data_IF_009694399918
#
_entry.id   IF_009694399918
#
_cell.length_a   1.000
_cell.length_b   1.000
_cell.length_c   1.000
_cell.angle_alpha   90.00
_cell.angle_beta   90.00
_cell.angle_gamma   90.00
#
_symmetry.space_group_name_H-M   'P 1'
#
loop_
_entity.id
_entity.type
_entity.pdbx_description
1 polymer ?
#
# COMPACT_ATOMS: atom_id res chain seq x y z
N UNK A 1 -49.23 -31.64 6.79
CA UNK A 1 -48.21 -32.95 6.54
C UNK A 1 -47.46 -32.46 5.15
N UNK A 2 -45.96 -31.67 5.60
CA UNK A 2 -44.68 -32.94 6.35
C UNK A 2 -43.98 -33.48 4.95
N UNK A 3 -42.78 -33.08 5.09
CA UNK A 3 -41.58 -32.74 4.98
C UNK A 3 -40.64 -32.17 3.90
N UNK A 4 -39.73 -31.29 4.07
CA UNK A 4 -38.24 -31.04 3.53
C UNK A 4 -37.90 -32.11 3.22
N UNK A 5 -37.17 -31.86 1.95
CA UNK A 5 -35.86 -33.08 1.86
C UNK A 5 -35.15 -32.28 0.32
N UNK A 6 -34.53 -30.69 0.69
CA UNK A 6 -33.63 -30.25 0.24
C UNK A 6 -32.04 -29.88 1.11
N UNK A 7 -32.08 -30.96 2.24
CA UNK A 7 -30.90 -30.75 2.95
C UNK A 7 -29.66 -31.71 2.21
N UNK A 8 -28.89 -31.67 1.07
CA UNK A 8 -27.27 -32.22 0.77
C UNK A 8 -26.69 -31.12 -0.05
N UNK A 9 -26.78 -29.59 0.48
CA UNK A 9 -25.92 -29.06 0.21
C UNK A 9 -25.62 -27.88 1.25
N UNK A 10 -25.57 -28.29 2.68
CA UNK A 10 -24.95 -27.75 3.60
C UNK A 10 -23.78 -27.35 3.32
N UNK A 11 -23.24 -26.47 2.77
CA UNK A 11 -21.67 -25.82 2.65
C UNK A 11 -21.49 -25.46 4.38
N UNK A 12 -20.73 -25.88 4.93
CA UNK A 12 -20.17 -25.27 5.98
C UNK A 12 -21.01 -23.66 5.85
N UNK A 13 -21.36 -22.91 6.64
CA UNK A 13 -20.87 -21.43 6.53
C UNK A 13 -20.21 -21.50 7.49
N UNK A 14 -18.64 -21.12 6.47
CA UNK A 14 -17.58 -20.99 7.55
C UNK A 14 -18.00 -19.30 7.85
N UNK A 15 -18.36 -18.91 9.85
CA UNK A 15 -17.90 -18.03 10.04
C UNK A 15 -16.86 -17.34 9.81
N UNK A 16 -16.84 -17.09 8.36
CA UNK A 16 -15.27 -15.95 8.89
C UNK A 16 -15.01 -15.18 9.69
N UNK A 17 -14.48 -15.53 10.73
CA UNK A 17 -13.98 -14.50 11.76
C UNK A 17 -13.43 -13.95 11.08
N UNK A 18 -13.86 -11.87 10.81
CA UNK A 18 -13.45 -10.83 10.45
C UNK A 18 -12.09 -10.61 11.00
N UNK A 19 -11.87 -10.89 11.60
CA UNK A 19 -10.38 -10.69 12.03
C UNK A 19 -8.91 -11.20 12.15
N UNK A 20 -8.75 -12.37 10.98
CA UNK A 20 -7.47 -13.15 10.79
C UNK A 20 -7.47 -13.27 9.33
N UNK A 21 -6.87 -12.09 8.86
CA UNK A 21 -6.29 -12.46 7.49
C UNK A 21 -5.06 -13.47 7.00
N UNK A 22 -5.85 -14.84 6.73
CA UNK A 22 -5.23 -15.28 6.36
C UNK A 22 -3.81 -15.31 5.27
N UNK A 23 -2.64 -15.11 5.74
CA UNK A 23 -1.73 -14.76 4.98
C UNK A 23 -0.71 -15.81 4.28
N UNK A 24 -0.88 -16.15 3.33
CA UNK A 24 -0.12 -17.15 2.55
C UNK A 24 1.04 -17.53 3.16
N UNK A 25 1.28 -19.00 3.57
CA UNK A 25 2.27 -19.25 4.18
C UNK A 25 3.76 -19.30 3.53
N UNK A 26 4.76 -19.17 3.67
CA UNK A 26 6.33 -19.06 3.66
C UNK A 26 6.76 -20.13 2.23
N UNK A 27 6.57 -19.79 1.41
CA UNK A 27 7.01 -20.67 0.02
C UNK A 27 8.20 -20.64 0.47
N UNK A 28 9.01 -21.95 0.96
CA UNK A 28 10.38 -22.11 0.85
C UNK A 28 11.42 -21.96 -0.36
N UNK A 29 10.82 -22.38 -1.47
CA UNK A 29 11.97 -22.27 -2.67
C UNK A 29 11.85 -20.85 -3.15
N UNK A 30 10.85 -20.37 -3.19
CA UNK A 30 10.81 -18.73 -3.63
C UNK A 30 11.89 -17.46 -2.58
N UNK A 31 11.98 -18.06 -1.27
CA UNK A 31 12.07 -17.09 -0.02
C UNK A 31 13.51 -17.18 -0.24
N UNK A 32 14.45 -19.05 -0.04
CA UNK A 32 15.57 -19.30 0.03
C UNK A 32 16.33 -18.66 -1.34
N UNK A 33 15.36 -18.24 -2.46
CA UNK A 33 16.15 -18.36 -3.81
C UNK A 33 17.07 -16.82 -3.73
N UNK A 34 18.14 -16.97 -3.89
CA UNK A 34 18.87 -15.58 -4.29
C UNK A 34 18.37 -14.39 -5.60
N UNK A 35 17.72 -15.61 -6.42
CA UNK A 35 17.02 -15.25 -7.68
C UNK A 35 16.27 -14.34 -7.51
N UNK A 36 15.42 -14.10 -6.59
CA UNK A 36 13.85 -13.53 -6.11
C UNK A 36 14.69 -12.11 -5.75
N UNK A 37 15.34 -12.13 -4.53
CA UNK A 37 16.13 -10.53 -4.54
C UNK A 37 16.65 -9.77 -5.55
N UNK A 38 17.33 -10.63 -6.48
CA UNK A 38 18.32 -10.23 -7.74
C UNK A 38 16.89 -9.39 -8.76
N UNK A 39 15.45 -10.02 -8.70
CA UNK A 39 14.38 -10.22 -9.66
C UNK A 39 13.51 -8.51 -8.80
N UNK A 40 13.62 -8.59 -7.73
CA UNK A 40 13.26 -7.21 -6.90
C UNK A 40 13.76 -6.27 -6.80
N UNK A 41 15.36 -6.28 -6.81
CA UNK A 41 16.46 -5.23 -6.88
C UNK A 41 16.40 -4.98 -8.66
N UNK A 42 15.92 -5.60 -9.61
CA UNK A 42 16.05 -5.50 -11.08
C UNK A 42 14.88 -4.47 -11.39
N UNK A 43 13.28 -4.78 -10.67
CA UNK A 43 12.07 -4.37 -10.52
C UNK A 43 12.27 -2.74 -9.89
N UNK A 44 12.88 -2.38 -8.39
CA UNK A 44 13.27 -1.52 -7.90
C UNK A 44 13.93 -0.15 -8.65
N UNK A 45 14.89 -0.80 -9.23
CA UNK A 45 15.53 -0.24 -10.79
C UNK A 45 15.21 0.63 -11.16
N UNK A 46 14.17 -0.02 -11.56
CA UNK A 46 13.28 -0.53 -12.85
C UNK A 46 11.79 1.32 -12.27
N UNK A 47 11.77 1.19 -11.28
CA UNK A 47 10.71 1.85 -10.74
C UNK A 47 11.36 3.27 -10.72
N UNK A 48 12.59 3.05 -9.98
CA UNK A 48 13.34 4.32 -9.56
C UNK A 48 13.40 4.89 -10.57
N UNK A 49 13.94 4.80 -11.67
CA UNK A 49 14.59 5.29 -13.18
C UNK A 49 13.25 6.26 -13.68
N UNK A 50 12.10 5.58 -13.43
CA UNK A 50 10.86 6.15 -14.12
C UNK A 50 10.32 7.45 -12.97
N UNK A 51 11.17 7.43 -11.68
CA UNK A 51 10.52 8.21 -10.98
C UNK A 51 11.41 9.63 -10.49
N UNK A 52 12.82 9.32 -11.38
CA UNK A 52 14.10 9.92 -11.39
C UNK A 52 14.25 10.98 -12.62
N UNK A 53 13.35 10.33 -13.51
CA UNK A 53 13.68 11.35 -15.16
C UNK A 53 12.82 12.32 -15.11
N UNK A 54 12.38 13.24 -13.54
CA UNK A 54 11.64 14.04 -13.77
C UNK A 54 12.20 15.51 -13.32
N UNK A 55 12.58 15.98 -13.77
CA UNK A 55 13.16 17.41 -12.96
C UNK A 55 13.05 18.38 -12.23
N UNK A 56 13.08 18.96 -10.93
CA UNK A 56 12.54 19.57 -9.69
C UNK A 56 12.15 20.77 -10.16
N UNK A 57 10.92 21.19 -11.12
CA UNK A 57 10.13 22.34 -11.34
C UNK A 57 10.18 22.99 -9.79
N UNK A 58 10.16 24.23 -9.82
CA UNK A 58 9.98 25.39 -8.42
C UNK A 58 8.90 25.08 -8.11
N UNK A 59 7.70 24.49 -8.27
CA UNK A 59 6.27 24.18 -7.48
C UNK A 59 6.43 23.22 -6.29
N UNK A 60 7.75 22.26 -5.85
CA UNK A 60 8.01 21.88 -5.18
C UNK A 60 7.56 22.31 -3.30
N UNK A 61 7.90 23.68 -3.09
CA UNK A 61 7.84 23.81 -1.74
C UNK A 61 6.55 24.36 -1.13
N UNK A 62 5.52 24.73 -1.97
CA UNK A 62 3.99 24.79 -1.12
C UNK A 62 3.21 23.91 -1.61
N UNK A 63 3.89 22.85 -2.53
CA UNK A 63 3.06 21.39 -2.17
C UNK A 63 3.79 20.47 -1.70
N UNK A 64 5.29 20.56 -0.71
CA UNK A 64 5.47 20.07 0.16
C UNK A 64 4.71 20.25 1.26
N UNK A 65 3.96 20.89 1.94
CA UNK A 65 3.45 21.25 2.81
C UNK A 65 2.27 20.26 3.17
N UNK A 66 1.49 20.61 2.34
CA UNK A 66 0.18 20.09 1.84
C UNK A 66 0.32 18.39 1.43
N UNK A 67 1.73 18.26 0.63
CA UNK A 67 1.86 16.61 0.92
C UNK A 67 2.15 16.29 2.13
N UNK A 68 2.35 16.77 3.00
CA UNK A 68 3.25 16.48 4.55
C UNK A 68 1.71 16.24 5.14
N UNK A 69 0.77 17.16 5.14
CA UNK A 69 -0.38 16.98 5.75
C UNK A 69 -1.71 16.34 5.27
N UNK A 70 -1.03 15.45 3.78
CA UNK A 70 -2.11 14.60 3.24
C UNK A 70 -1.25 13.21 3.52
N UNK A 71 -0.29 13.10 3.69
CA UNK A 71 0.48 11.91 3.84
C UNK A 71 0.07 11.44 5.21
N UNK A 72 0.15 12.37 5.95
CA UNK A 72 -0.61 11.91 7.45
C UNK A 72 -1.57 12.14 7.57
N UNK A 73 -2.65 12.52 6.99
CA UNK A 73 -4.18 12.28 6.81
C UNK A 73 -4.34 10.97 6.10
N UNK A 74 -3.98 10.35 4.95
CA UNK A 74 -3.70 9.15 4.57
C UNK A 74 -3.06 7.96 5.98
N UNK A 75 -2.21 8.12 6.51
CA UNK A 75 -1.95 7.25 7.72
C UNK A 75 -2.96 7.09 8.34
N UNK A 76 -3.67 8.28 9.28
CA UNK A 76 -4.64 8.10 9.57
C UNK A 76 -5.94 7.13 9.48
N UNK A 77 -6.34 7.29 8.06
CA UNK A 77 -7.38 6.75 7.33
C UNK A 77 -6.70 5.40 7.12
N UNK A 78 -5.45 5.07 7.22
CA UNK A 78 -4.83 3.21 6.98
C UNK A 78 -5.15 2.85 8.42
N UNK A 79 -4.41 3.53 9.19
CA UNK A 79 -5.04 3.15 10.72
C UNK A 79 -6.25 2.84 11.00
N UNK A 80 -7.07 4.07 10.65
CA UNK A 80 -8.59 3.46 11.45
C UNK A 80 -9.29 2.59 10.83
N UNK A 81 -9.12 2.86 9.40
CA UNK A 81 -9.70 1.33 8.47
C UNK A 81 -8.86 -0.39 8.80
N UNK A 82 -8.03 -0.16 9.78
CA UNK A 82 -6.43 -1.25 9.60
C UNK A 82 -6.35 -1.91 8.69
N UNK A 83 -5.92 -0.76 7.46
CA UNK A 83 -5.62 -1.33 6.27
C UNK A 83 -3.84 -1.98 6.79
N UNK A 84 -3.65 -2.94 5.85
CA UNK A 84 -2.70 -3.76 5.60
C UNK A 84 -1.15 -2.90 5.85
N UNK A 85 0.25 -3.36 6.35
CA UNK A 85 1.07 -2.31 6.43
C UNK A 85 1.74 -1.88 5.41
N UNK A 86 1.55 -2.22 4.25
CA UNK A 86 1.96 -2.06 3.00
C UNK A 86 1.03 -1.11 2.00
N UNK A 87 -0.11 -0.93 2.53
CA UNK A 87 -1.15 -0.47 1.83
C UNK A 87 -0.65 1.13 1.55
N UNK A 88 -0.52 1.48 3.13
CA UNK A 88 0.20 3.11 2.89
C UNK A 88 1.32 3.34 2.24
N UNK A 89 2.42 3.36 2.29
CA UNK A 89 3.97 2.92 1.63
C UNK A 89 3.57 3.05 -0.04
N UNK A 90 2.76 2.10 -0.15
CA UNK A 90 2.37 1.61 -1.85
C UNK A 90 1.43 2.95 -2.27
N UNK A 91 0.30 3.71 -1.40
CA UNK A 91 -0.16 4.72 -1.72
C UNK A 91 0.26 5.68 -1.52
N UNK A 92 1.46 6.00 -0.75
CA UNK A 92 2.14 7.21 -1.22
C UNK A 92 3.14 7.60 -2.26
N UNK A 93 3.80 5.69 -2.32
CA UNK A 93 4.35 5.92 -4.04
C UNK A 93 3.57 6.47 -5.11
N UNK A 94 2.42 6.14 -5.07
CA UNK A 94 1.46 6.71 -6.29
C UNK A 94 1.25 7.90 -6.36
N UNK A 95 0.77 8.47 -5.33
CA UNK A 95 0.38 9.84 -4.81
C UNK A 95 1.72 10.78 -5.52
N UNK A 96 3.04 10.41 -5.11
CA UNK A 96 4.25 11.11 -5.21
C UNK A 96 4.77 10.96 -6.78
N UNK A 97 4.38 9.69 -7.73
CA UNK A 97 4.26 9.57 -8.52
C UNK A 97 3.36 10.29 -9.67
N UNK A 98 2.54 10.41 -9.18
CA UNK A 98 1.56 11.25 -10.09
C UNK A 98 1.95 13.21 -9.65
N UNK A 99 1.77 13.22 -8.50
CA UNK A 99 2.51 14.75 -8.25
C UNK A 99 3.66 15.08 -9.05
N UNK A 100 4.70 13.83 -9.22
CA UNK A 100 5.72 14.76 -9.98
C UNK A 100 5.45 14.83 -11.08
N UNK A 101 4.58 14.67 -12.00
CA UNK A 101 4.17 14.26 -13.77
C UNK A 101 3.35 15.61 -13.75
N UNK A 102 2.35 16.14 -12.75
CA UNK A 102 1.12 16.35 -12.89
C UNK A 102 0.58 17.73 -11.87
N UNK A 103 0.53 18.76 -12.41
CA UNK A 103 0.34 20.21 -11.30
C UNK A 103 -1.43 19.43 -11.10
N UNK A 104 -1.64 19.60 -9.77
CA UNK A 104 -3.08 19.50 -9.25
C UNK A 104 -3.81 20.86 -8.52
N UNK A 105 -4.87 20.89 -8.77
CA UNK A 105 -5.16 21.72 -7.81
C UNK A 105 -6.01 21.33 -6.47
N UNK A 106 -6.03 22.25 -5.34
CA UNK A 106 -6.15 21.56 -4.15
C UNK A 106 -7.20 20.71 -3.47
N UNK A 107 -8.09 21.35 -4.39
CA UNK A 107 -9.82 20.78 -4.19
C UNK A 107 -9.51 19.17 -4.86
N UNK A 108 -8.29 18.99 -5.51
CA UNK A 108 -8.45 17.39 -6.20
C UNK A 108 -7.41 16.41 -5.37
N UNK A 109 -6.92 17.17 -4.66
CA UNK A 109 -5.81 16.55 -3.67
C UNK A 109 -6.00 15.70 -2.79
N UNK A 110 -6.93 15.81 -2.19
CA UNK A 110 -7.89 15.11 -1.42
C UNK A 110 -8.28 13.55 -1.99
N UNK A 111 -9.41 13.80 -2.86
CA UNK A 111 -9.48 12.97 -3.45
C UNK A 111 -8.74 11.86 -4.37
N UNK A 112 -7.18 12.51 -4.99
CA UNK A 112 -6.24 11.68 -5.34
C UNK A 112 -5.27 11.10 -4.32
N UNK A 113 -5.72 11.51 -3.04
CA UNK A 113 -5.00 10.49 -1.67
C UNK A 113 -6.46 9.20 -1.85
N UNK A 114 -7.66 9.69 -1.58
CA UNK A 114 -8.64 8.97 -1.24
C UNK A 114 -8.07 7.56 -2.82
N UNK A 115 -8.41 8.05 -4.08
CA UNK A 115 -8.01 6.96 -5.30
C UNK A 115 -6.91 6.58 -4.87
N UNK A 116 -5.63 6.62 -4.64
CA UNK A 116 -4.26 6.42 -4.77
C UNK A 116 -4.71 5.17 -3.34
N UNK A 117 -4.98 5.43 -2.08
CA UNK A 117 -4.98 4.07 -0.94
C UNK A 117 -6.37 3.24 -1.83
N UNK A 118 -7.19 3.56 -2.41
CA UNK A 118 -8.01 2.42 -3.54
C UNK A 118 -7.16 1.69 -3.83
N UNK A 119 -6.76 2.39 -4.73
CA UNK A 119 -5.70 1.34 -5.71
C UNK A 119 -4.53 0.80 -4.85
N UNK A 120 -4.00 1.07 -4.01
CA UNK A 120 -3.13 0.46 -3.30
C UNK A 120 -3.25 -1.02 -2.75
N UNK A 121 -4.98 -0.60 -2.15
CA UNK A 121 -5.56 -1.64 -1.07
C UNK A 121 -5.86 -2.64 -2.28
N UNK A 122 -6.29 -2.34 -3.29
CA UNK A 122 -6.97 -3.18 -4.10
C UNK A 122 -5.81 -4.41 -4.78
N UNK A 123 -4.09 -3.69 -4.32
CA UNK A 123 -2.89 -4.37 -4.94
C UNK A 123 -2.20 -5.16 -3.78
N UNK A 124 -2.88 -4.66 -2.47
CA UNK A 124 -1.83 -5.63 -1.39
C UNK A 124 -2.81 -5.98 -0.07
N UNK A 125 -3.97 -5.67 -0.38
CA UNK A 125 -5.01 -6.59 0.30
C UNK A 125 -5.94 -7.11 -0.18
N UNK A 126 -6.43 -8.87 0.60
CA UNK A 126 -6.97 -9.68 0.74
C UNK A 126 -8.56 -9.10 0.39
N UNK A 127 -8.90 -8.24 1.07
CA UNK A 127 -10.36 -7.13 1.05
C UNK A 127 -10.06 -5.71 0.42
N UNK A 128 -10.28 -5.33 -0.51
CA UNK A 128 -10.18 -4.12 -0.68
C UNK A 128 -10.82 -3.25 -0.05
N UNK A 129 -10.74 -1.67 0.33
CA UNK A 129 -11.19 -1.17 0.96
C UNK A 129 -12.16 -0.69 -0.11
N UNK A 130 -13.47 -0.76 0.08
CA UNK A 130 -14.68 -0.53 -0.65
C UNK A 130 -14.77 1.48 -1.02
N UNK A 131 -15.02 1.40 -1.95
CA UNK A 131 -15.23 3.24 -2.75
C UNK A 131 -16.45 3.74 -1.49
N UNK A 132 -17.33 2.75 -1.35
CA UNK A 132 -17.99 3.47 -0.29
C UNK A 132 -17.47 3.98 0.93
N UNK A 133 -16.71 3.15 1.92
CA UNK A 133 -16.16 3.61 3.11
C UNK A 133 -15.49 4.60 2.93
N UNK A 134 -14.60 4.78 1.96
CA UNK A 134 -13.77 6.04 1.45
C UNK A 134 -14.35 7.09 0.81
N UNK A 135 -16.05 7.04 0.40
CA UNK A 135 -16.57 8.63 0.27
C UNK A 135 -17.03 9.17 0.75
N UNK A 136 -17.38 8.63 2.25
CA UNK A 136 -17.93 9.33 3.25
C UNK A 136 -16.72 10.51 3.73
N UNK A 137 -15.44 10.25 3.31
CA UNK A 137 -14.36 11.40 3.57
C UNK A 137 -14.13 12.59 2.66
N UNK A 138 -14.82 12.26 1.36
CA UNK A 138 -14.60 13.02 0.32
C UNK A 138 -16.19 14.04 -0.23
N UNK A 139 -17.17 14.41 0.43
CA UNK A 139 -18.20 14.91 0.17
C UNK A 139 -19.05 14.94 -0.58
N UNK A 140 -19.03 13.67 -1.25
CA UNK A 140 -19.55 12.82 -2.52
C UNK A 140 -19.86 13.39 -4.07
N UNK A 141 -18.46 14.44 -3.87
CA UNK A 141 -19.14 14.98 -4.61
C UNK A 141 -17.79 15.04 -6.32
N UNK A 142 -17.47 14.04 -6.62
CA UNK A 142 -16.45 13.28 -7.62
C UNK A 142 -16.90 12.10 -7.99
N UNK A 143 -16.50 11.45 -9.15
CA UNK A 143 -16.84 10.83 -9.99
C UNK A 143 -15.64 9.97 -9.69
N UNK A 144 -15.25 8.58 -8.94
CA UNK A 144 -14.12 7.99 -8.71
C UNK A 144 -13.73 7.46 -9.36
N UNK A 145 -14.59 6.76 -10.68
CA UNK A 145 -14.06 5.98 -11.66
C UNK A 145 -12.82 6.59 -12.76
N UNK A 146 -13.55 7.60 -13.06
CA UNK A 146 -12.80 8.96 -14.08
C UNK A 146 -11.18 8.86 -13.47
N UNK A 147 -11.73 9.12 -12.41
CA UNK A 147 -10.07 9.85 -12.00
C UNK A 147 -9.18 8.58 -11.47
N UNK A 148 -9.77 7.13 -11.36
CA UNK A 148 -9.07 5.95 -11.08
C UNK A 148 -8.70 5.75 -12.60
N UNK A 149 -9.47 5.48 -13.65
CA UNK A 149 -8.78 5.23 -14.61
C UNK A 149 -7.39 6.35 -15.57
N UNK A 150 -7.79 7.72 -15.07
CA UNK A 150 -6.77 8.55 -15.23
C UNK A 150 -5.33 8.59 -14.26
N UNK A 151 -5.61 8.24 -13.53
CA UNK A 151 -4.60 7.64 -12.41
C UNK A 151 -3.91 6.63 -13.32
N UNK A 152 -4.32 5.40 -13.38
CA UNK A 152 -3.57 3.84 -14.02
C UNK A 152 -3.16 4.29 -14.90
N UNK A 153 -3.89 5.17 -15.89
CA UNK A 153 -3.39 5.57 -17.30
C UNK A 153 -1.72 6.19 -17.08
N UNK A 154 -2.40 7.11 -15.96
CA UNK A 154 -0.62 8.50 -16.33
C UNK A 154 0.26 7.31 -15.26
N UNK A 155 0.67 6.11 -14.74
CA UNK A 155 1.03 5.67 -14.20
C UNK A 155 1.38 4.48 -14.84
N UNK A 156 1.09 4.19 -16.10
CA UNK A 156 1.88 3.38 -17.29
C UNK A 156 0.82 2.10 -16.55
N UNK A 157 -0.19 1.62 -16.24
CA UNK A 157 -0.18 0.27 -15.36
C UNK A 157 0.53 -0.09 -14.76
N UNK A 158 1.72 0.56 -14.36
CA UNK A 158 3.03 -0.24 -13.21
C UNK A 158 2.34 0.00 -11.88
N UNK A 159 1.29 -0.86 -11.54
CA UNK A 159 0.76 -0.95 -10.07
C UNK A 159 1.94 -1.86 -9.07
N UNK A 160 2.35 -2.43 -9.52
CA UNK A 160 3.67 -3.84 -9.02
C UNK A 160 4.72 -3.00 -8.56
N UNK A 161 4.81 -1.64 -8.05
CA UNK A 161 5.72 -1.49 -7.38
C UNK A 161 6.52 -2.24 -6.00
N UNK A 162 7.77 -2.04 -6.26
CA UNK A 162 8.31 -2.90 -4.78
C UNK A 162 8.58 -1.80 -3.73
N UNK A 163 8.31 -2.62 -2.74
CA UNK A 163 7.96 -1.88 -1.32
C UNK A 163 9.54 -2.42 -0.74
N UNK A 164 9.91 -2.07 0.30
CA UNK A 164 10.98 -2.07 1.61
C UNK A 164 10.98 -3.43 1.98
N UNK A 165 9.69 -3.38 2.19
CA UNK A 165 9.05 -4.75 3.00
C UNK A 165 9.01 -5.63 2.10
N UNK A 166 8.63 -5.72 0.75
CA UNK A 166 8.64 -6.72 -0.05
C UNK A 166 10.12 -7.64 0.00
N UNK A 167 11.75 -6.72 0.29
CA UNK A 167 12.77 -7.76 0.67
C UNK A 167 13.19 -8.50 2.22
N UNK A 168 11.81 -8.06 3.25
CA UNK A 168 12.18 -8.27 4.25
C UNK A 168 12.05 -10.07 4.45
N UNK A 169 11.17 -10.21 3.75
CA UNK A 169 11.41 -12.34 3.90
C UNK A 169 12.58 -12.51 3.45
N UNK A 170 12.67 -12.29 2.06
CA UNK A 170 14.25 -13.14 1.63
C UNK A 170 15.83 -12.68 2.77
N UNK A 171 15.26 -11.19 2.91
CA UNK A 171 16.58 -11.14 4.16
C UNK A 171 16.35 -11.82 5.03
N UNK A 172 15.64 -12.16 5.74
CA UNK A 172 14.94 -13.02 7.22
C UNK A 172 15.60 -14.48 6.56
N UNK A 173 14.89 -15.01 5.84
CA UNK A 173 15.79 -15.98 5.37
C UNK A 173 16.99 -16.62 5.09
N UNK A 174 17.89 -15.36 4.20
CA UNK A 174 19.59 -15.53 4.87
C UNK A 174 19.98 -15.35 6.50
N UNK A 175 19.13 -14.45 6.96
CA UNK A 175 19.64 -14.43 8.44
C UNK A 175 18.67 -15.41 9.21
N UNK A 176 19.63 -16.76 8.81
CA UNK A 176 19.30 -18.24 9.70
C UNK A 176 19.73 -18.06 11.35
N UNK A 177 20.33 -17.21 11.94
CA UNK A 177 21.09 -17.38 13.47
C UNK A 177 19.67 -16.42 13.96
N UNK A 178 18.53 -15.54 13.35
CA UNK A 178 17.53 -15.53 14.40
C UNK A 178 16.54 -16.38 14.75
N UNK A 179 16.23 -16.07 15.59
CA UNK A 179 15.48 -17.06 16.30
C UNK A 179 13.80 -16.71 16.05
N UNK A 180 13.15 -18.02 15.93
CA UNK A 180 11.58 -17.76 15.16
C UNK A 180 10.87 -17.21 15.68
N UNK A 181 11.13 -16.80 17.56
CA UNK A 181 10.57 -15.80 18.49
C UNK A 181 10.87 -14.40 18.33
N UNK A 182 11.59 -14.26 17.68
CA UNK A 182 12.13 -12.38 17.22
C UNK A 182 11.42 -12.20 15.85
N UNK A 183 11.37 -12.85 14.94
CA UNK A 183 10.85 -12.37 13.82
C UNK A 183 9.41 -11.62 13.78
N UNK A 184 8.54 -11.96 14.47
CA UNK A 184 7.19 -11.39 14.68
C UNK A 184 7.58 -9.80 14.67
N UNK A 185 8.49 -9.85 16.29
CA UNK A 185 8.92 -8.13 16.35
C UNK A 185 9.80 -7.66 14.99
N UNK A 186 10.75 -8.46 14.81
CA UNK A 186 11.25 -7.73 13.69
C UNK A 186 10.61 -7.14 12.42
N UNK A 187 9.49 -7.90 11.79
CA UNK A 187 8.72 -7.09 10.73
C UNK A 187 7.86 -6.06 11.51
N UNK A 188 7.18 -6.24 12.59
CA UNK A 188 6.36 -5.23 12.96
C UNK A 188 7.21 -3.72 12.88
N UNK A 189 8.57 -3.85 13.69
CA UNK A 189 9.30 -2.98 13.36
C UNK A 189 10.11 -2.24 12.32
N UNK A 190 9.87 -3.24 11.07
CA UNK A 190 10.46 -2.84 9.46
C UNK A 190 9.44 -2.38 9.12
N UNK A 191 8.07 -2.70 9.39
CA UNK A 191 6.74 -2.22 8.55
C UNK A 191 6.54 -0.55 9.46
N UNK A 192 6.78 -0.89 10.68
CA UNK A 192 6.58 0.45 11.14
C UNK A 192 8.15 1.86 10.79
N UNK A 193 8.95 1.60 10.70
CA UNK A 193 10.10 2.17 10.32
C UNK A 193 9.87 2.95 8.74
N UNK A 194 9.08 1.62 7.83
CA UNK A 194 8.95 2.05 6.48
C UNK A 194 7.63 3.34 6.61
N UNK A 195 6.79 2.99 7.56
CA UNK A 195 5.64 3.85 7.27
C UNK A 195 6.28 5.72 8.29
N UNK A 196 7.14 5.14 9.30
CA UNK A 196 7.88 6.65 9.26
C UNK A 196 8.93 7.32 8.30
N UNK A 197 9.31 6.27 7.78
CA UNK A 197 9.93 6.68 6.52
C UNK A 197 9.16 7.34 5.25
N UNK A 198 8.25 6.79 5.21
CA UNK A 198 7.35 7.14 4.02
C UNK A 198 6.76 8.78 4.26
N UNK A 199 6.59 8.59 5.78
CA UNK A 199 5.94 10.21 6.17
C UNK A 199 6.68 11.14 6.88
N UNK A 200 7.90 10.69 6.72
CA UNK A 200 9.30 11.72 6.24
C UNK A 200 10.00 12.20 7.97
N UNK A 201 9.38 11.67 9.13
CA UNK A 201 9.58 12.37 10.13
C UNK A 201 11.04 11.70 10.66
N UNK A 202 11.59 10.91 10.14
CA UNK A 202 13.35 10.34 10.65
C UNK A 202 14.41 11.58 10.63
N UNK A 203 14.16 12.75 10.01
CA UNK A 203 15.24 13.84 10.18
C UNK A 203 15.04 15.05 10.86
N UNK A 204 13.48 14.73 11.83
CA UNK A 204 13.61 15.91 12.85
C UNK A 204 14.18 15.45 14.08
N UNK A 205 15.03 14.59 14.33
CA UNK A 205 15.44 14.40 15.90
C UNK A 205 17.19 14.54 15.74
N UNK A 206 17.42 14.45 14.94
CA UNK A 206 19.19 14.95 14.80
C UNK A 206 19.76 16.29 14.17
N UNK A 207 19.20 17.01 14.93
CA UNK A 207 19.91 18.80 14.72
C UNK A 207 19.17 19.68 16.22
#
# INVERSE_FOLDING_TARGET
MEISNKDKYCVPQLVFDYDVAVRAGYDLELVGNLRAVQNLRALEVGTSRRMSSHLPGIQQNIQALKRKTMIIWMFQVCEEQKCEEEVFPLAVHYLDSYLSRHAVRDSMLQLLGVVTMLLASKMREMVPLTASKLCIYTDFSISLPEILVSLVSRLDWCLASVLPSDFLEPILHTLSFLQAQHLPNVRRHVHSYVALATIGELHNKVT
#
